data_IF_041358280694
#
_entry.id   IF_041358280694
#
_cell.length_a   1.000
_cell.length_b   1.000
_cell.length_c   1.000
_cell.angle_alpha   90.00
_cell.angle_beta   90.00
_cell.angle_gamma   90.00
#
_symmetry.space_group_name_H-M   'P 1'
#
loop_
_entity.id
_entity.type
_entity.pdbx_description
1 polymer ?
#
# COMPACT_ATOMS: atom_id res chain seq x y z
N UNK A 1 14.23 -9.02 8.12
CA UNK A 1 13.67 -9.99 7.04
C UNK A 1 12.00 -10.56 7.27
N UNK A 2 11.43 -10.55 6.22
CA UNK A 2 10.11 -10.66 6.29
C UNK A 2 9.77 -12.12 6.51
N UNK A 3 10.61 -12.81 6.19
CA UNK A 3 10.40 -14.43 6.07
C UNK A 3 11.71 -15.04 5.47
N UNK A 4 12.37 -16.68 6.24
CA UNK A 4 13.23 -17.09 4.84
C UNK A 4 13.46 -17.00 3.29
N UNK A 5 12.44 -16.90 2.86
CA UNK A 5 11.93 -16.78 1.78
C UNK A 5 12.07 -15.10 0.73
N UNK A 6 11.73 -14.50 1.90
CA UNK A 6 11.33 -13.21 0.97
C UNK A 6 12.83 -12.17 1.23
N UNK A 7 13.54 -11.49 0.10
CA UNK A 7 14.80 -10.55 0.19
C UNK A 7 14.44 -9.02 0.02
N UNK A 8 14.90 -8.27 0.18
CA UNK A 8 14.66 -7.20 0.24
C UNK A 8 14.99 -6.60 -1.41
N UNK A 9 14.38 -6.13 -1.73
CA UNK A 9 14.74 -5.58 -3.53
C UNK A 9 15.56 -4.87 -3.86
N UNK A 10 16.05 -4.08 -2.62
CA UNK A 10 17.36 -3.11 -2.82
C UNK A 10 18.07 -3.44 -1.38
N UNK A 11 18.75 -4.44 -1.85
CA UNK A 11 20.11 -5.07 -1.02
C UNK A 11 20.97 -3.97 -0.83
N UNK A 12 22.00 -3.83 0.61
CA UNK A 12 22.63 -2.47 0.50
C UNK A 12 23.99 -2.70 -0.48
N UNK A 13 24.20 -3.84 -1.37
CA UNK A 13 25.06 -3.93 -2.29
C UNK A 13 24.57 -3.46 -3.39
N UNK A 14 23.54 -3.12 -3.47
CA UNK A 14 22.40 -2.82 -4.81
C UNK A 14 22.68 -1.75 -4.61
N UNK A 15 22.75 -0.73 -3.48
CA UNK A 15 22.75 0.70 -3.19
C UNK A 15 23.71 1.12 -3.80
N UNK A 16 24.57 0.35 -3.54
CA UNK A 16 26.21 0.63 -3.27
C UNK A 16 26.52 0.95 -4.76
N UNK A 17 26.15 -0.02 -5.55
CA UNK A 17 26.20 0.06 -7.09
C UNK A 17 25.42 0.68 -8.02
N UNK A 18 24.19 0.88 -8.00
CA UNK A 18 23.78 2.12 -8.76
C UNK A 18 23.68 3.51 -8.23
N UNK A 19 24.38 4.23 -9.36
CA UNK A 19 24.85 5.87 -9.48
C UNK A 19 23.43 6.60 -9.76
N UNK A 20 22.67 6.36 -9.23
CA UNK A 20 21.05 7.01 -9.38
C UNK A 20 20.89 8.24 -7.94
N UNK A 21 20.75 9.37 -8.49
CA UNK A 21 20.69 10.60 -7.67
C UNK A 21 19.75 11.08 -6.83
N UNK A 22 18.84 10.04 -7.26
CA UNK A 22 17.42 9.71 -6.37
C UNK A 22 18.16 9.61 -4.75
N UNK A 23 19.01 8.59 -4.80
CA UNK A 23 19.50 7.31 -3.75
C UNK A 23 20.49 8.47 -3.32
N UNK A 24 21.09 9.00 -1.95
CA UNK A 24 21.47 9.51 -1.25
C UNK A 24 21.76 8.79 -0.03
N UNK A 25 23.13 8.81 0.70
CA UNK A 25 23.87 8.14 1.77
C UNK A 25 23.93 9.33 2.75
N UNK A 26 23.73 8.87 4.40
CA UNK A 26 24.30 10.24 5.64
C UNK A 26 24.39 8.99 6.70
N UNK A 27 24.74 9.63 7.63
CA UNK A 27 24.54 8.88 8.81
C UNK A 27 23.67 8.12 9.43
N UNK A 28 22.34 8.46 8.68
CA UNK A 28 21.41 7.30 8.85
C UNK A 28 21.26 5.87 7.89
N UNK A 29 22.36 6.31 7.06
CA UNK A 29 22.13 4.66 5.89
C UNK A 29 21.50 5.74 4.10
N UNK A 30 21.23 4.31 3.61
CA UNK A 30 20.76 4.57 2.57
C UNK A 30 19.76 5.32 2.45
N UNK A 31 19.00 6.79 1.97
CA UNK A 31 17.95 7.08 1.87
C UNK A 31 17.39 7.79 0.60
N UNK A 32 15.81 8.06 0.05
CA UNK A 32 15.20 9.18 -1.14
C UNK A 32 14.78 10.27 -0.16
N UNK A 33 14.25 11.25 -1.08
CA UNK A 33 13.77 12.09 -0.97
C UNK A 33 12.10 11.50 -1.23
N UNK A 34 11.03 11.91 -0.71
CA UNK A 34 9.41 11.27 -1.36
C UNK A 34 8.95 12.73 -1.88
N UNK A 35 8.77 12.41 -2.98
CA UNK A 35 8.36 13.80 -3.95
C UNK A 35 7.00 13.94 -3.70
N UNK A 36 6.08 13.11 -2.42
CA UNK A 36 4.84 13.59 -2.39
C UNK A 36 5.06 15.04 -0.99
N UNK A 37 6.34 14.19 0.40
CA UNK A 37 6.24 14.73 1.20
C UNK A 37 7.49 15.89 1.33
N UNK A 38 8.27 15.34 0.62
CA UNK A 38 9.61 16.31 0.59
C UNK A 38 10.14 15.67 2.34
N UNK A 39 10.34 14.56 2.43
CA UNK A 39 10.39 13.86 4.05
C UNK A 39 11.97 12.96 3.30
N UNK A 40 12.90 12.61 4.19
CA UNK A 40 14.04 11.59 3.79
C UNK A 40 13.15 10.17 4.62
N UNK A 41 12.99 9.05 3.30
CA UNK A 41 12.63 7.95 3.92
C UNK A 41 13.95 7.33 3.63
N UNK A 42 14.46 6.97 4.81
CA UNK A 42 15.79 5.45 5.10
C UNK A 42 15.25 4.35 4.70
N UNK A 43 15.71 3.76 3.59
CA UNK A 43 15.58 2.20 2.96
C UNK A 43 15.17 1.30 4.44
N UNK A 44 16.34 1.23 5.45
CA UNK A 44 16.09 0.77 6.73
C UNK A 44 14.76 0.50 7.38
N UNK A 45 14.38 2.06 7.71
CA UNK A 45 13.08 2.46 8.62
C UNK A 45 12.17 1.50 7.58
N UNK A 46 11.67 2.11 6.23
CA UNK A 46 10.83 1.43 5.39
C UNK A 46 10.54 0.19 5.46
N UNK A 47 11.78 -1.18 5.16
CA UNK A 47 11.67 -2.53 5.13
C UNK A 47 11.57 -3.08 6.90
N UNK A 48 12.75 -2.25 7.79
CA UNK A 48 11.92 -2.54 9.57
C UNK A 48 9.95 -2.14 9.47
N UNK A 49 9.36 -1.43 8.81
CA UNK A 49 8.38 -0.97 8.77
C UNK A 49 6.74 -1.99 8.18
N UNK A 50 7.97 -2.67 7.04
CA UNK A 50 7.06 -3.76 6.54
C UNK A 50 6.91 -4.86 7.21
N UNK A 51 8.41 -5.35 7.20
CA UNK A 51 8.62 -6.34 7.90
C UNK A 51 7.65 -6.71 9.62
N UNK A 52 7.61 -5.11 10.55
CA UNK A 52 7.28 -5.28 11.15
C UNK A 52 5.36 -5.47 11.08
N UNK A 53 5.22 -4.92 10.54
CA UNK A 53 3.41 -4.73 9.94
C UNK A 53 3.32 -6.13 9.01
N UNK A 54 4.10 -6.77 8.73
CA UNK A 54 4.15 -8.32 8.04
C UNK A 54 4.29 -9.48 9.11
N UNK A 55 4.53 -9.40 10.29
CA UNK A 55 4.53 -9.93 11.46
C UNK A 55 3.46 -10.13 12.19
N UNK A 56 2.66 -9.04 12.69
CA UNK A 56 1.43 -8.52 13.12
C UNK A 56 0.35 -9.29 12.20
N UNK A 57 0.63 -8.98 11.04
CA UNK A 57 -0.45 -9.58 10.01
C UNK A 57 -0.49 -11.11 10.01
N UNK A 58 0.40 -11.90 9.95
CA UNK A 58 0.55 -12.92 10.30
C UNK A 58 -0.05 -13.86 11.35
N UNK A 59 0.10 -12.50 12.36
CA UNK A 59 -0.49 -13.15 13.76
C UNK A 59 -1.21 -13.13 13.29
N UNK A 60 -2.24 -12.03 13.06
CA UNK A 60 -3.86 -12.20 13.30
C UNK A 60 -4.38 -12.93 11.91
N UNK A 61 -3.84 -13.19 11.19
CA UNK A 61 -4.19 -14.13 9.97
C UNK A 61 -3.84 -15.63 10.47
N UNK A 62 -3.45 -16.39 10.82
CA UNK A 62 -3.38 -17.46 11.77
C UNK A 62 -4.74 -17.61 12.71
N UNK A 63 -4.69 -16.75 13.86
CA UNK A 63 -5.72 -16.13 14.65
C UNK A 63 -7.25 -16.30 13.70
N UNK A 64 -7.87 -15.69 12.78
CA UNK A 64 -8.73 -15.63 12.24
C UNK A 64 -8.80 -16.91 11.82
N UNK A 65 -7.78 -17.78 10.88
CA UNK A 65 -7.96 -18.98 10.16
C UNK A 65 -8.49 -19.92 11.01
N UNK A 66 -7.74 -20.09 12.16
CA UNK A 66 -8.29 -20.69 13.40
C UNK A 66 -9.65 -20.27 13.81
N UNK A 67 -10.26 -19.39 14.28
CA UNK A 67 -11.88 -18.29 14.26
C UNK A 67 -12.46 -19.40 13.26
N UNK A 68 -12.38 -19.08 11.94
CA UNK A 68 -13.18 -19.20 10.84
C UNK A 68 -13.57 -21.11 10.81
N UNK A 69 -12.32 -21.69 11.13
CA UNK A 69 -12.47 -23.42 11.10
C UNK A 69 -12.96 -23.28 12.32
N UNK A 70 -13.10 -22.82 13.46
CA UNK A 70 -14.13 -23.31 14.52
C UNK A 70 -15.55 -23.47 14.63
N UNK A 71 -15.83 -21.96 13.59
CA UNK A 71 -17.20 -21.46 13.43
C UNK A 71 -18.20 -22.76 12.79
N UNK A 72 -19.07 -22.74 13.25
CA UNK A 72 -20.30 -23.51 12.78
C UNK A 72 -20.59 -22.48 12.04
N UNK A 73 -21.31 -23.75 10.57
CA UNK A 73 -21.87 -23.70 9.17
C UNK A 73 -22.84 -22.56 9.30
N UNK A 74 -23.45 -22.68 10.25
CA UNK A 74 -24.90 -21.85 10.90
C UNK A 74 -24.66 -20.16 11.36
N UNK A 75 -24.06 -20.25 11.52
CA UNK A 75 -23.51 -18.70 12.16
C UNK A 75 -22.55 -17.57 11.00
N UNK A 76 -23.85 -17.41 9.88
CA UNK A 76 -23.40 -16.57 8.82
C UNK A 76 -22.86 -15.44 9.35
N UNK A 77 -23.10 -14.63 10.11
CA UNK A 77 -23.12 -13.55 10.55
C UNK A 77 -21.35 -13.12 10.87
N UNK A 78 -20.98 -14.04 11.97
CA UNK A 78 -19.83 -14.30 12.56
C UNK A 78 -19.02 -14.61 11.20
N UNK A 79 -18.98 -15.66 10.55
CA UNK A 79 -18.43 -16.11 9.46
C UNK A 79 -18.15 -14.63 8.34
N UNK A 80 -19.16 -14.59 7.98
CA UNK A 80 -19.32 -12.87 7.22
C UNK A 80 -18.18 -11.90 7.62
N UNK A 81 -18.25 -11.77 9.17
CA UNK A 81 -17.20 -10.66 9.71
C UNK A 81 -15.78 -11.41 9.51
N UNK A 82 -15.60 -12.38 10.08
CA UNK A 82 -14.14 -13.38 10.17
C UNK A 82 -13.59 -13.13 8.42
N UNK A 83 -14.45 -13.15 7.57
CA UNK A 83 -14.24 -13.33 6.21
C UNK A 83 -13.40 -12.34 6.00
N UNK A 84 -14.48 -10.99 6.12
CA UNK A 84 -13.73 -9.89 5.60
C UNK A 84 -12.78 -9.67 6.41
N UNK A 85 -12.84 -9.45 7.69
CA UNK A 85 -11.07 -9.62 8.39
C UNK A 85 -10.24 -10.05 7.91
N UNK A 86 -10.32 -11.38 7.35
CA UNK A 86 -9.60 -12.07 6.56
C UNK A 86 -9.20 -11.55 5.25
N UNK A 87 -10.08 -11.29 4.51
CA UNK A 87 -9.95 -10.09 3.37
C UNK A 87 -8.58 -8.91 3.35
N UNK A 88 -8.86 -8.48 4.14
CA UNK A 88 -8.55 -7.34 4.56
C UNK A 88 -6.61 -7.72 5.11
N UNK A 89 -6.43 -8.52 6.11
CA UNK A 89 -5.12 -8.87 6.03
C UNK A 89 -4.69 -9.55 4.92
N UNK A 90 -5.30 -10.73 4.31
CA UNK A 90 -4.66 -11.19 2.76
C UNK A 90 -4.33 -9.75 1.77
N UNK A 91 -4.84 -8.80 1.68
CA UNK A 91 -4.53 -8.03 0.68
C UNK A 91 -3.53 -7.31 1.68
N UNK A 92 -3.69 -7.17 2.84
CA UNK A 92 -1.95 -6.26 3.30
C UNK A 92 -0.94 -7.23 3.37
N UNK A 93 -1.00 -8.48 3.68
CA UNK A 93 0.61 -8.89 3.58
C UNK A 93 0.68 -9.62 2.14
N UNK A 94 -0.40 -9.62 1.10
CA UNK A 94 0.15 -9.81 -0.39
C UNK A 94 0.90 -8.65 -0.98
N UNK A 95 0.57 -7.26 -0.29
CA UNK A 95 0.85 -6.17 -0.84
C UNK A 95 2.48 -6.09 -0.19
N UNK A 96 1.99 -5.87 1.30
CA UNK A 96 3.28 -6.17 1.92
C UNK A 96 4.77 -6.80 1.21
N UNK A 97 4.53 -8.18 0.84
CA UNK A 97 5.23 -8.70 -0.04
C UNK A 97 6.19 -8.36 -1.18
N UNK A 98 4.85 -7.76 -1.85
CA UNK A 98 4.97 -7.40 -3.35
C UNK A 98 5.83 -6.20 -3.25
N UNK A 99 5.48 -5.24 -2.53
CA UNK A 99 6.56 -4.07 -2.04
C UNK A 99 8.09 -4.15 -1.44
N UNK A 100 8.27 -5.17 -0.59
CA UNK A 100 9.44 -5.51 0.04
C UNK A 100 10.32 -6.47 -1.07
N UNK A 101 9.72 -7.13 -2.08
CA UNK A 101 10.63 -7.85 -2.95
C UNK A 101 10.82 -6.51 -4.31
N UNK A 102 9.88 -5.76 -4.24
CA UNK A 102 10.22 -4.96 -5.55
C UNK A 102 11.63 -4.27 -5.29
N UNK A 103 12.56 -4.44 -6.21
CA UNK A 103 13.74 -3.72 -6.59
C UNK A 103 13.95 -3.24 -7.80
N UNK A 104 12.58 -2.71 -8.49
CA UNK A 104 12.72 -2.67 -10.11
C UNK A 104 12.76 -1.18 -9.94
N UNK A 105 11.55 -0.45 -8.69
CA UNK A 105 11.22 1.12 -8.70
C UNK A 105 11.74 1.31 -7.36
N UNK A 106 12.03 2.59 -7.34
CA UNK A 106 12.21 3.59 -6.11
C UNK A 106 11.14 4.23 -5.90
N UNK A 107 9.94 4.82 -6.15
CA UNK A 107 8.93 5.17 -6.06
C UNK A 107 8.59 3.64 -5.21
N UNK A 108 8.82 2.37 -4.95
CA UNK A 108 7.79 1.83 -4.22
C UNK A 108 8.32 2.44 -2.37
N UNK A 109 9.27 2.76 -2.05
CA UNK A 109 10.08 3.04 -1.43
C UNK A 109 9.12 4.83 -0.62
N UNK A 110 8.59 4.43 0.75
CA UNK A 110 7.59 5.49 0.70
C UNK A 110 7.86 5.59 2.26
N UNK A 111 6.68 7.04 2.79
CA UNK A 111 6.58 6.75 4.51
C UNK A 111 5.57 5.60 4.94
N UNK A 112 5.60 5.42 6.03
CA UNK A 112 5.02 4.29 6.28
C UNK A 112 2.72 4.85 6.16
N UNK A 113 3.34 6.36 6.14
CA UNK A 113 1.26 7.15 6.19
C UNK A 113 1.34 7.30 4.24
N UNK A 114 1.85 7.04 3.75
CA UNK A 114 1.74 7.01 1.81
C UNK A 114 1.42 5.10 2.28
N UNK A 115 1.92 4.66 2.74
CA UNK A 115 1.80 3.23 2.40
C UNK A 115 -0.02 2.63 2.94
N UNK A 116 -0.08 3.19 3.78
CA UNK A 116 -1.41 3.50 4.52
C UNK A 116 -2.20 3.31 3.74
N UNK A 117 -2.04 4.94 2.88
CA UNK A 117 -3.05 5.33 2.03
C UNK A 117 -2.95 4.39 0.57
N UNK A 118 -2.15 3.95 0.12
CA UNK A 118 -1.89 3.04 -0.84
C UNK A 118 -2.96 1.64 -0.67
N UNK A 119 -3.06 1.09 0.58
CA UNK A 119 -3.56 0.27 1.41
C UNK A 119 -4.79 0.20 1.37
N UNK A 120 -5.33 1.21 2.06
CA UNK A 120 -6.60 1.98 2.13
C UNK A 120 -7.53 1.96 0.94
N UNK A 121 -6.82 2.56 -0.12
CA UNK A 121 -7.30 2.64 -1.56
C UNK A 121 -7.35 1.18 -2.30
N UNK A 122 -6.62 0.75 -2.03
CA UNK A 122 -6.86 -1.11 -2.71
C UNK A 122 -8.06 -1.78 -1.84
N UNK A 123 -7.97 -1.33 -0.95
CA UNK A 123 -9.16 -2.50 -0.23
C UNK A 123 -10.29 -1.68 -0.65
N UNK A 124 -10.27 -0.39 -0.46
CA UNK A 124 -11.82 0.20 -1.16
C UNK A 124 -12.33 -0.33 -2.53
N UNK A 125 -11.53 -0.57 -3.38
CA UNK A 125 -11.26 -1.18 -4.83
C UNK A 125 -11.71 -1.94 -4.69
N UNK A 126 -11.42 -3.26 -3.79
CA UNK A 126 -11.51 -4.30 -3.95
C UNK A 126 -13.25 -4.66 -3.38
N UNK A 127 -13.38 -3.88 -2.22
CA UNK A 127 -14.80 -3.70 -1.88
C UNK A 127 -16.03 -3.57 -2.68
N UNK A 128 -15.43 -2.29 -4.09
CA UNK A 128 -16.39 -2.16 -4.87
C UNK A 128 -16.41 -2.74 -5.74
N UNK A 129 -15.73 -3.50 -6.23
CA UNK A 129 -15.50 -4.63 -7.30
C UNK A 129 -16.07 -6.06 -6.54
N UNK A 130 -15.96 -6.22 -5.43
CA UNK A 130 -16.60 -7.23 -4.76
C UNK A 130 -18.16 -7.22 -4.78
N UNK A 131 -18.82 -5.50 -4.06
CA UNK A 131 -20.19 -5.20 -4.44
C UNK A 131 -20.79 -5.79 -5.81
N UNK A 132 -20.12 -5.68 -7.20
CA UNK A 132 -20.42 -5.75 -8.56
C UNK A 132 -19.81 -7.05 -8.99
N UNK A 133 -19.99 -7.70 -7.89
CA UNK A 133 -19.75 -9.61 -8.08
C UNK A 133 -18.63 -9.65 -9.15
N UNK A 134 -17.60 -9.03 -9.46
CA UNK A 134 -16.03 -8.73 -10.20
C UNK A 134 -15.04 -9.56 -9.44
N UNK A 135 -15.18 -9.94 -8.69
CA UNK A 135 -14.64 -10.82 -7.53
C UNK A 135 -14.59 -12.20 -7.95
N UNK A 136 -14.53 -13.46 -9.04
CA UNK A 136 -14.30 -14.61 -8.49
C UNK A 136 -13.45 -15.16 -7.56
N UNK A 137 -14.20 -15.49 -6.53
CA UNK A 137 -13.69 -15.47 -5.33
C UNK A 137 -14.33 -16.88 -4.46
N UNK A 138 -14.23 -18.14 -4.65
CA UNK A 138 -14.33 -19.73 -4.67
C UNK A 138 -15.03 -19.60 -2.85
N UNK A 139 -13.94 -18.97 -2.10
CA UNK A 139 -13.63 -19.06 -0.45
C UNK A 139 -14.84 -17.91 -0.17
N UNK A 140 -15.68 -16.87 -0.48
CA UNK A 140 -16.67 -16.24 -0.03
C UNK A 140 -18.06 -16.91 0.05
N UNK A 141 -18.50 -16.74 1.40
CA UNK A 141 -20.08 -17.13 1.70
C UNK A 141 -20.81 -17.24 0.45
N UNK A 142 -21.69 -17.41 0.54
CA UNK A 142 -22.95 -17.56 -0.65
C UNK A 142 -23.52 -16.08 -0.70
N UNK A 143 -23.79 -15.88 0.35
CA UNK A 143 -24.08 -14.02 0.80
C UNK A 143 -23.08 -13.44 0.98
N UNK A 144 -22.78 -12.31 0.12
CA UNK A 144 -21.31 -11.69 0.12
C UNK A 144 -21.73 -10.12 0.61
N UNK A 145 -23.33 -10.16 0.67
CA UNK A 145 -23.69 -8.38 1.44
C UNK A 145 -23.53 -8.53 2.65
N UNK A 146 -22.98 -8.92 3.77
CA UNK A 146 -22.61 -9.50 4.86
C UNK A 146 -20.84 -9.04 5.08
N UNK A 147 -20.39 -9.84 3.66
CA UNK A 147 -19.13 -9.66 3.91
C UNK A 147 -18.41 -7.95 3.26
N UNK A 148 -19.28 -7.26 2.59
CA UNK A 148 -19.23 -6.37 2.03
C UNK A 148 -19.47 -5.19 3.06
N UNK A 149 -20.42 -5.12 3.82
CA UNK A 149 -20.70 -3.92 4.91
C UNK A 149 -19.23 -4.86 5.88
N UNK A 150 -18.83 -5.71 6.36
CA UNK A 150 -18.26 -5.89 7.35
C UNK A 150 -16.99 -5.27 6.75
N UNK A 151 -16.29 -5.06 5.41
CA UNK A 151 -15.53 -4.45 5.11
C UNK A 151 -15.83 -3.19 5.08
N UNK A 152 -16.63 -2.71 4.86
CA UNK A 152 -16.47 -1.36 5.27
C UNK A 152 -17.06 -0.62 7.07
N UNK A 153 -17.21 -1.07 6.96
CA UNK A 153 -17.03 -0.96 8.90
C UNK A 153 -16.09 -1.08 9.64
N UNK A 154 -15.16 -2.44 9.09
CA UNK A 154 -14.04 -2.54 9.74
C UNK A 154 -11.74 -2.29 9.32
N UNK A 155 -12.37 -2.18 7.99
CA UNK A 155 -11.12 -2.18 7.35
C UNK A 155 -9.98 -0.79 7.82
N UNK A 156 -11.03 0.76 7.88
CA UNK A 156 -9.95 1.63 8.71
C UNK A 156 -9.51 1.33 9.82
N UNK A 157 -10.18 0.30 10.52
CA UNK A 157 -9.88 0.65 12.13
C UNK A 157 -8.57 -0.52 12.17
N UNK A 158 -8.73 -2.14 11.29
CA UNK A 158 -7.89 -2.64 11.10
C UNK A 158 -6.54 -2.67 10.70
N UNK A 159 -6.50 -1.40 9.95
CA UNK A 159 -5.28 -0.89 9.03
C UNK A 159 -4.55 0.18 9.97
N UNK A 160 -5.33 1.04 10.74
CA UNK A 160 -4.66 1.88 11.91
C UNK A 160 -4.19 0.97 12.72
N UNK A 161 -4.49 -0.65 13.32
CA UNK A 161 -3.94 -1.13 14.85
C UNK A 161 -2.54 -1.99 13.86
N UNK A 162 -3.25 -2.88 12.41
CA UNK A 162 -1.47 -3.37 11.57
C UNK A 162 -0.54 -2.78 11.39
N UNK A 163 -0.71 -0.98 11.59
CA UNK A 163 0.25 -0.19 11.14
C UNK A 163 0.79 0.90 12.30
N UNK A 164 -0.03 0.73 13.79
CA UNK A 164 0.21 1.54 14.81
C UNK A 164 0.00 2.61 14.36
N UNK A 165 -0.87 2.89 13.44
CA UNK A 165 -1.31 4.42 13.19
C UNK A 165 -2.45 4.96 14.43
N UNK A 166 -2.17 6.66 14.44
CA UNK A 166 -2.88 7.58 15.32
C UNK A 166 -4.77 6.99 14.83
N UNK A 167 -5.44 7.11 15.41
CA UNK A 167 -6.71 7.10 14.95
C UNK A 167 -7.39 8.34 14.10
N UNK A 168 -6.52 9.47 13.86
CA UNK A 168 -6.39 10.70 12.93
C UNK A 168 -6.19 10.40 11.57
N UNK A 169 -5.31 9.01 11.41
CA UNK A 169 -4.25 9.28 10.59
C UNK A 169 -4.64 8.78 9.28
N UNK A 170 -6.39 8.25 9.01
CA UNK A 170 -7.16 8.34 7.72
C UNK A 170 -8.10 9.41 7.79
N UNK A 171 -8.12 9.93 8.68
CA UNK A 171 -9.27 11.79 8.50
C UNK A 171 -8.68 12.52 7.82
N UNK A 172 -7.32 12.70 7.56
CA UNK A 172 -6.40 13.53 6.87
C UNK A 172 -6.68 13.10 5.23
N UNK A 173 -7.44 11.89 4.26
CA UNK A 173 -7.53 11.74 3.45
C UNK A 173 -7.50 12.89 2.58
N UNK A 174 -7.32 14.09 2.61
CA UNK A 174 -7.92 15.81 2.23
C UNK A 174 -6.47 15.35 1.48
N UNK A 175 -5.43 15.78 2.70
CA UNK A 175 -4.20 16.72 2.63
C UNK A 175 -2.72 15.92 1.08
N UNK A 176 -3.18 14.31 1.19
CA UNK A 176 -2.47 13.40 0.16
C UNK A 176 -3.32 13.48 -1.10
N UNK A 177 -3.95 13.22 -1.00
CA UNK A 177 -5.18 13.23 -2.60
C UNK A 177 -5.00 14.63 -3.08
N UNK A 178 -4.74 15.47 -2.42
CA UNK A 178 -4.93 16.82 -2.94
C UNK A 178 -3.16 17.12 -3.46
N UNK A 179 -2.26 16.75 -2.28
CA UNK A 179 -0.97 17.37 -3.07
C UNK A 179 -0.94 15.99 -3.82
N UNK A 180 -0.96 14.96 -4.32
CA UNK A 180 -1.03 14.02 -5.38
C UNK A 180 -1.38 15.12 -6.61
N UNK A 181 -3.19 15.65 -6.48
CA UNK A 181 -3.85 16.32 -7.20
C UNK A 181 -3.03 17.35 -8.07
N UNK A 182 -2.24 18.13 -6.83
CA UNK A 182 -2.24 19.22 -7.51
C UNK A 182 -0.44 18.83 -8.19
N UNK A 183 0.49 17.74 -7.34
CA UNK A 183 1.33 17.50 -8.13
C UNK A 183 0.94 16.92 -9.95
N UNK A 184 0.05 16.13 -9.65
CA UNK A 184 -0.81 15.70 -10.95
C UNK A 184 -0.72 17.17 -12.36
N UNK A 185 -1.13 18.10 -11.93
CA UNK A 185 -1.67 18.76 -12.09
C UNK A 185 -0.09 19.96 -12.78
N UNK A 186 0.59 20.19 -11.47
CA UNK A 186 2.14 20.77 -12.22
C UNK A 186 2.76 19.80 -13.29
N UNK A 187 2.77 18.70 -13.04
CA UNK A 187 3.70 17.40 -13.94
C UNK A 187 2.48 18.21 -15.46
N UNK A 188 0.84 17.97 -15.47
CA UNK A 188 0.17 18.32 -16.48
C UNK A 188 0.95 19.37 -17.84
N UNK A 189 0.72 20.63 -16.70
CA UNK A 189 1.29 21.80 -16.94
C UNK A 189 2.97 21.74 -17.20
N UNK A 190 3.66 21.30 -16.59
CA UNK A 190 5.10 21.13 -17.50
C UNK A 190 5.50 20.22 -18.35
N UNK A 191 4.20 19.66 -19.16
CA UNK A 191 4.01 18.84 -20.24
C UNK A 191 4.04 19.31 -21.04
N UNK A 192 2.49 20.17 -20.87
CA UNK A 192 2.23 20.82 -21.86
C UNK A 192 2.60 22.11 -22.10
N UNK A 193 3.74 22.84 -21.13
CA UNK A 193 4.45 23.73 -21.97
C UNK A 193 5.80 23.36 -22.75
N UNK A 194 6.46 22.36 -22.13
CA UNK A 194 7.25 21.45 -22.59
C UNK A 194 6.84 21.14 -24.32
N UNK A 195 5.71 20.75 -24.48
CA UNK A 195 5.07 20.48 -26.03
C UNK A 195 4.66 21.58 -26.30
N UNK A 196 4.52 22.93 -25.76
CA UNK A 196 4.41 24.30 -26.70
C UNK A 196 5.91 24.82 -27.26
N UNK A 197 6.58 24.60 -26.24
CA UNK A 197 7.78 24.72 -26.63
C UNK A 197 8.51 23.98 -27.77
N UNK A 198 8.47 22.65 -27.13
CA UNK A 198 8.76 21.77 -28.90
C UNK A 198 8.04 22.04 -30.17
N UNK A 199 7.02 22.30 -30.06
CA UNK A 199 5.70 23.09 -31.19
C UNK A 199 6.74 24.47 -31.80
N UNK A 200 7.05 25.10 -30.67
CA UNK A 200 7.49 26.86 -31.27
C UNK A 200 8.63 26.27 -31.82
N UNK A 201 10.23 25.56 -31.08
CA UNK A 201 11.31 25.14 -31.69
C UNK A 201 10.78 24.71 -33.51
N UNK A 202 9.86 23.66 -33.37
CA UNK A 202 9.64 23.10 -34.37
C UNK A 202 9.29 23.76 -36.06
N UNK A 203 8.69 24.83 -35.37
CA UNK A 203 7.86 26.06 -36.24
C UNK A 203 8.93 26.85 -36.39
N UNK A 204 10.18 27.08 -36.07
CA UNK A 204 11.22 28.11 -35.96
C UNK A 204 12.43 27.21 -36.85
N UNK A 205 12.39 25.72 -36.22
CA UNK A 205 13.32 25.46 -37.41
C UNK A 205 12.83 25.16 -38.84
N UNK A 206 12.88 26.16 -39.27
CA UNK A 206 12.79 26.23 -40.89
C UNK A 206 14.91 25.88 -41.45
#
# INVERSE_FOLDING_TARGET
MLSENYKRGFSDEKLKSIPEPKVKYDAGGFYIMTISENVKVYFDDYYRFLETAYDRCQTELDRVNVKIASLDKTWNESRAYYTAYRIILQAVAKNIRSFYTDGSNFGVVMTPWCFGTVMLEKIETYRERLAKGQVPDETLPENTYYVVRYLDEIYKKTLLDLFDFPEEAFKMRWQYSELLKRYSKVLQNITGSLQSVLLMVKSYGV
#
